data_IF_335707522152
#
_entry.id   IF_335707522152
#
_cell.length_a   1.000
_cell.length_b   1.000
_cell.length_c   1.000
_cell.angle_alpha   90.00
_cell.angle_beta   90.00
_cell.angle_gamma   90.00
#
_symmetry.space_group_name_H-M   'P 1'
#
loop_
_entity.id
_entity.type
_entity.pdbx_description
1 polymer ?
#
# COMPACT_ATOMS: atom_id res chain seq x y z
N UNK A 1 14.01 34.94 -12.49
CA UNK A 1 13.44 34.38 -11.77
C UNK A 1 14.12 33.53 -11.95
N UNK A 2 14.37 32.66 -10.45
CA UNK A 2 15.41 31.70 -10.33
C UNK A 2 14.78 30.35 -10.81
N UNK A 3 14.81 29.18 -10.96
CA UNK A 3 14.02 28.02 -11.87
C UNK A 3 13.55 27.65 -10.32
N UNK A 4 12.21 27.13 -10.26
CA UNK A 4 11.32 27.04 -9.46
C UNK A 4 11.53 25.33 -9.13
N UNK A 5 12.55 25.18 -8.22
CA UNK A 5 13.16 23.45 -7.68
C UNK A 5 12.11 22.62 -8.17
N UNK A 6 12.07 21.32 -8.85
CA UNK A 6 11.07 20.15 -8.74
C UNK A 6 10.67 19.89 -7.27
N UNK A 7 9.48 19.25 -6.97
CA UNK A 7 8.70 19.10 -5.89
C UNK A 7 9.97 18.03 -5.26
N UNK A 8 9.97 16.65 -6.30
CA UNK A 8 11.27 16.20 -5.75
C UNK A 8 12.57 16.34 -5.21
N UNK A 9 12.89 17.68 -5.58
CA UNK A 9 14.51 18.08 -4.92
C UNK A 9 14.52 18.70 -3.73
N UNK A 10 13.08 19.01 -3.58
CA UNK A 10 12.37 20.14 -2.19
C UNK A 10 13.25 19.16 -1.07
N UNK A 11 12.90 19.61 0.13
CA UNK A 11 13.32 19.20 1.39
C UNK A 11 12.66 18.37 1.98
N UNK A 12 12.44 17.63 2.66
CA UNK A 12 11.08 16.66 3.30
C UNK A 12 9.84 17.85 3.91
N UNK A 13 10.77 18.65 4.42
CA UNK A 13 9.87 19.67 5.63
C UNK A 13 9.56 20.84 4.70
N UNK A 14 10.11 21.23 3.15
CA UNK A 14 9.89 21.99 2.56
C UNK A 14 8.79 21.37 1.25
N UNK A 15 8.91 20.23 1.30
CA UNK A 15 7.47 19.61 0.53
C UNK A 15 6.42 19.92 1.02
N UNK A 16 6.47 19.16 2.52
CA UNK A 16 5.09 19.27 3.77
C UNK A 16 4.93 21.14 4.33
N UNK A 17 5.99 21.55 4.11
CA UNK A 17 5.20 23.59 3.41
C UNK A 17 4.53 23.86 2.60
N UNK A 18 5.21 22.70 1.66
CA UNK A 18 4.71 23.17 0.19
C UNK A 18 2.84 22.75 0.09
N UNK A 19 2.79 21.54 0.57
CA UNK A 19 1.49 20.89 0.91
C UNK A 19 0.36 21.24 1.91
N UNK A 20 0.74 21.83 3.24
CA UNK A 20 0.32 22.50 4.26
C UNK A 20 -0.96 23.60 3.78
N UNK A 21 -0.84 24.64 2.94
CA UNK A 21 -1.63 25.69 2.41
C UNK A 21 -2.53 24.67 1.88
N UNK A 22 -2.37 23.72 0.99
CA UNK A 22 -3.27 23.03 0.31
C UNK A 22 -4.17 22.13 1.56
N UNK A 23 -3.65 21.83 1.84
CA UNK A 23 -4.41 20.78 3.26
C UNK A 23 -5.23 21.72 3.59
N UNK A 24 -5.32 22.72 4.25
CA UNK A 24 -6.15 23.60 4.91
C UNK A 24 -6.55 23.93 3.54
N UNK A 25 -6.59 24.19 2.71
CA UNK A 25 -7.38 24.82 1.57
C UNK A 25 -8.83 23.74 0.90
N UNK A 26 -8.13 22.18 0.90
CA UNK A 26 -8.63 20.96 1.06
C UNK A 26 -9.76 20.54 2.27
N UNK A 27 -9.14 20.93 3.74
CA UNK A 27 -10.01 20.40 4.38
C UNK A 27 -11.35 21.91 4.80
N UNK A 28 -10.75 22.97 4.47
CA UNK A 28 -12.17 24.02 3.96
C UNK A 28 -13.08 24.10 3.10
N UNK A 29 -12.33 23.14 1.77
CA UNK A 29 -13.66 22.94 0.79
C UNK A 29 -14.41 21.10 1.25
N UNK A 30 -13.89 20.81 1.73
CA UNK A 30 -14.57 19.79 2.41
C UNK A 30 -15.82 20.00 3.75
N UNK A 31 -15.87 21.66 4.28
CA UNK A 31 -16.63 22.16 5.14
C UNK A 31 -16.08 21.48 6.80
N UNK A 32 -14.99 21.38 6.83
CA UNK A 32 -14.19 21.07 8.28
C UNK A 32 -13.75 21.87 8.74
N UNK A 33 -13.86 23.50 8.39
CA UNK A 33 -13.24 24.50 9.58
C UNK A 33 -12.33 24.30 10.67
N UNK A 34 -10.66 23.76 9.90
CA UNK A 34 -10.09 23.29 11.18
C UNK A 34 -9.26 24.06 11.57
N UNK A 35 -9.40 23.94 13.00
CA UNK A 35 -8.70 24.29 14.46
C UNK A 35 -7.16 24.03 14.62
N UNK A 36 -6.79 23.21 13.82
CA UNK A 36 -5.51 22.53 14.11
C UNK A 36 -4.95 21.53 12.71
N UNK A 37 -4.16 21.48 12.00
CA UNK A 37 -3.53 21.19 11.04
C UNK A 37 -2.37 20.01 10.72
N UNK A 38 -1.91 19.06 11.51
CA UNK A 38 -1.07 18.63 11.72
C UNK A 38 -0.67 17.67 10.81
N UNK A 39 0.74 17.11 10.59
CA UNK A 39 1.32 16.30 9.34
C UNK A 39 0.90 15.06 10.48
N UNK A 40 0.21 13.94 9.30
CA UNK A 40 0.25 12.68 10.12
C UNK A 40 1.25 11.48 9.09
N UNK A 41 1.26 11.01 7.95
CA UNK A 41 2.07 11.01 7.74
C UNK A 41 2.73 11.55 5.79
N UNK A 42 3.83 11.55 5.77
CA UNK A 42 4.70 11.50 4.57
C UNK A 42 5.60 10.57 3.85
N UNK A 43 4.85 9.67 3.20
CA UNK A 43 5.32 8.25 2.28
C UNK A 43 5.16 8.85 0.83
N UNK A 44 4.37 7.20 0.29
CA UNK A 44 3.96 7.32 -1.12
C UNK A 44 3.04 8.59 -1.22
N UNK A 45 1.79 8.72 -0.26
CA UNK A 45 0.91 9.90 -0.14
C UNK A 45 1.17 10.65 0.92
N UNK A 46 1.12 12.06 0.98
CA UNK A 46 1.12 13.19 2.31
C UNK A 46 -0.47 13.08 2.71
N UNK A 47 -0.93 12.72 3.93
CA UNK A 47 -1.86 12.12 4.95
C UNK A 47 -1.68 13.98 6.12
N UNK A 48 -2.66 14.64 6.34
CA UNK A 48 -2.76 15.54 7.06
C UNK A 48 -3.58 14.93 8.69
N UNK A 49 -3.63 15.08 9.44
CA UNK A 49 -4.56 15.18 10.24
C UNK A 49 -5.24 16.75 10.84
N UNK A 50 -6.53 16.34 11.02
CA UNK A 50 -7.48 17.67 10.34
C UNK A 50 -8.36 17.30 12.17
N UNK A 51 -7.75 18.46 12.62
CA UNK A 51 -9.01 18.47 13.64
C UNK A 51 -9.96 19.77 13.33
N UNK A 52 -11.15 19.67 14.24
CA UNK A 52 -12.57 20.36 13.56
C UNK A 52 -13.41 20.56 14.66
N UNK A 53 -14.52 21.14 14.87
CA UNK A 53 -15.66 21.41 15.90
C UNK A 53 -16.67 20.07 15.32
N UNK A 54 -16.10 19.75 14.14
CA UNK A 54 -17.32 18.48 13.79
C UNK A 54 -16.54 16.86 13.79
N UNK A 55 -15.16 16.97 14.41
CA UNK A 55 -14.49 15.99 14.83
C UNK A 55 -12.99 15.98 14.37
N UNK A 56 -12.60 14.70 14.10
CA UNK A 56 -11.15 14.22 13.64
C UNK A 56 -10.91 13.57 12.63
N UNK A 57 -10.45 14.25 11.13
CA UNK A 57 -10.42 13.80 10.00
C UNK A 57 -8.67 13.57 9.65
N UNK A 58 -8.64 12.58 8.47
CA UNK A 58 -7.13 12.35 7.74
C UNK A 58 -7.94 12.89 6.35
N UNK A 59 -7.11 13.85 5.90
CA UNK A 59 -6.92 14.42 4.31
C UNK A 59 -5.77 13.97 3.53
N UNK A 60 -5.76 13.06 2.60
CA UNK A 60 -4.59 11.92 1.58
C UNK A 60 -4.60 12.96 0.84
N UNK A 61 -3.43 13.91 0.58
CA UNK A 61 -3.14 14.74 -0.82
C UNK A 61 -2.05 13.66 -1.82
N UNK A 62 -2.61 13.17 -2.84
CA UNK A 62 -2.17 12.05 -3.91
C UNK A 62 -0.45 12.55 -4.76
N UNK A 63 0.68 12.62 -4.11
CA UNK A 63 1.37 13.01 -4.52
C UNK A 63 2.37 12.28 -5.57
N UNK A 64 2.33 11.12 -5.40
CA UNK A 64 3.16 10.05 -6.33
C UNK A 64 2.04 9.22 -6.98
N UNK A 65 0.79 8.85 -6.37
CA UNK A 65 0.28 8.02 -7.07
C UNK A 65 -0.30 8.52 -8.31
N UNK A 66 -0.08 7.57 -9.63
CA UNK A 66 -0.66 7.39 -10.92
C UNK A 66 -2.08 7.50 -10.86
N UNK A 67 -2.59 7.05 -10.15
CA UNK A 67 -4.29 6.93 -9.82
C UNK A 67 -4.77 7.77 -10.68
N UNK A 68 -5.70 7.49 -11.34
CA UNK A 68 -7.20 8.14 -12.42
C UNK A 68 -7.93 8.93 -11.23
N UNK A 69 -9.22 9.38 -11.69
CA UNK A 69 -10.06 10.28 -11.29
C UNK A 69 -10.55 8.81 -10.77
N UNK A 70 -10.82 8.07 -11.98
CA UNK A 70 -11.95 6.64 -11.66
C UNK A 70 -11.02 5.53 -10.99
N UNK A 71 -9.88 5.19 -10.43
CA UNK A 71 -9.14 4.82 -9.61
C UNK A 71 -9.99 5.31 -8.04
N UNK A 72 -10.07 6.51 -7.69
CA UNK A 72 -10.14 6.87 -6.75
C UNK A 72 -11.39 6.73 -6.53
N UNK A 73 -12.11 7.24 -7.26
CA UNK A 73 -13.87 6.69 -6.95
C UNK A 73 -14.11 5.49 -6.88
N UNK A 74 -13.02 4.72 -7.57
CA UNK A 74 -13.59 3.07 -6.89
C UNK A 74 -12.54 2.66 -5.70
N UNK A 75 -11.68 3.36 -5.15
CA UNK A 75 -11.60 3.48 -4.17
C UNK A 75 -12.27 3.70 -2.82
N UNK A 76 -13.36 5.41 -2.98
CA UNK A 76 -14.13 5.80 -2.39
C UNK A 76 -15.14 4.34 -2.37
N UNK A 77 -15.90 4.07 -3.40
CA UNK A 77 -16.50 2.97 -3.66
C UNK A 77 -16.57 2.09 -2.49
N UNK A 78 -15.13 1.46 -2.46
CA UNK A 78 -14.87 0.25 -1.46
C UNK A 78 -14.89 0.85 -0.22
N UNK A 79 -14.11 1.55 0.04
CA UNK A 79 -14.58 2.36 1.44
C UNK A 79 -15.77 2.29 1.75
N UNK A 80 -16.99 3.26 1.33
CA UNK A 80 -17.83 3.36 1.36
C UNK A 80 -18.79 2.28 1.65
N UNK A 81 -18.76 1.16 0.52
CA UNK A 81 -19.51 0.10 1.06
C UNK A 81 -18.87 -1.05 2.17
N UNK A 82 -17.64 -0.80 2.54
CA UNK A 82 -17.22 -1.41 3.82
C UNK A 82 -17.70 -0.55 5.05
N UNK A 83 -17.79 0.73 5.10
CA UNK A 83 -18.52 1.63 6.22
C UNK A 83 -20.08 1.03 6.30
N UNK A 84 -20.31 -0.03 5.52
CA UNK A 84 -21.81 0.21 5.91
C UNK A 84 -22.12 -1.48 6.25
N UNK A 85 -20.70 -2.52 6.32
CA UNK A 85 -20.65 -3.72 7.32
C UNK A 85 -20.07 -3.00 8.65
N UNK A 86 -21.08 -3.69 9.33
CA UNK A 86 -20.50 -3.36 10.76
C UNK A 86 -19.98 -4.51 11.33
N UNK A 87 -19.39 -5.62 10.07
CA UNK A 87 -17.80 -6.90 10.33
C UNK A 87 -16.97 -6.45 10.56
N UNK A 88 -16.72 -5.04 9.52
CA UNK A 88 -15.40 -4.70 8.73
C UNK A 88 -15.55 -3.11 9.49
N UNK A 89 -13.72 -3.38 9.93
CA UNK A 89 -13.85 -1.99 10.13
C UNK A 89 -12.28 -1.49 9.17
N UNK A 90 -13.20 -0.09 8.24
CA UNK A 90 -11.78 -0.16 7.54
C UNK A 90 -11.96 1.85 7.19
N UNK A 91 -11.62 2.42 6.41
CA UNK A 91 -11.32 3.80 6.29
C UNK A 91 -12.99 4.51 5.94
N UNK A 92 -13.27 5.47 6.64
CA UNK A 92 -14.82 6.00 6.40
C UNK A 92 -14.24 7.12 5.49
N UNK A 93 -14.99 7.06 4.59
CA UNK A 93 -14.78 8.45 3.67
C UNK A 93 -15.81 9.22 4.16
N UNK A 94 -15.79 10.83 3.72
CA UNK A 94 -16.12 11.70 3.97
C UNK A 94 -16.27 12.74 2.98
N UNK A 95 -17.24 12.82 2.26
CA UNK A 95 -17.75 14.31 1.55
C UNK A 95 -17.64 15.32 1.70
N UNK A 96 -17.76 16.55 1.03
CA UNK A 96 -17.45 17.80 1.29
C UNK A 96 -19.45 18.38 1.08
N UNK A 97 -19.30 19.41 1.86
CA UNK A 97 -20.50 19.86 1.73
C UNK A 97 -21.59 20.00 0.28
N UNK A 98 -20.66 19.90 -0.73
CA UNK A 98 -22.05 19.52 -1.87
C UNK A 98 -21.51 18.40 -2.40
N UNK A 99 -21.64 16.96 -1.32
CA UNK A 99 -21.47 15.72 -1.35
C UNK A 99 -20.41 14.94 -2.34
N UNK A 100 -19.57 16.13 -2.71
CA UNK A 100 -18.10 15.65 -3.36
C UNK A 100 -16.74 14.63 -2.46
N UNK A 101 -16.59 13.66 -2.81
CA UNK A 101 -15.89 12.62 -2.60
C UNK A 101 -14.11 12.80 -2.44
N UNK A 102 -13.62 13.36 -3.84
CA UNK A 102 -12.67 13.57 -4.46
C UNK A 102 -12.72 15.59 -4.39
N UNK A 103 -11.64 16.00 -4.08
CA UNK A 103 -11.04 17.12 -4.77
C UNK A 103 -10.06 17.25 -5.37
N UNK A 104 -9.91 18.48 -6.26
CA UNK A 104 -8.62 18.58 -6.59
C UNK A 104 -8.15 19.93 -6.89
N UNK A 105 -6.71 20.10 -7.03
CA UNK A 105 -6.52 21.58 -7.06
C UNK A 105 -5.11 21.24 -7.90
N UNK A 106 -4.93 22.62 -9.19
CA UNK A 106 -3.14 22.76 -9.34
C UNK A 106 -2.43 23.31 -8.39
N UNK A 107 -0.82 22.49 -8.45
CA UNK A 107 0.32 23.23 -7.90
C UNK A 107 1.09 23.85 -8.95
N UNK A 108 1.63 24.71 -8.54
CA UNK A 108 2.57 24.92 -9.45
C UNK A 108 3.79 24.11 -9.49
N UNK A 109 4.26 22.98 -8.84
CA UNK A 109 5.79 22.42 -9.09
C UNK A 109 4.64 20.90 -9.17
N UNK A 110 3.54 20.98 -9.60
CA UNK A 110 3.39 19.72 -10.83
C UNK A 110 2.87 19.77 -12.32
N UNK A 111 2.69 18.94 -12.98
CA UNK A 111 2.34 18.98 -14.14
C UNK A 111 0.64 18.80 -14.16
N UNK A 112 0.24 18.37 -13.28
CA UNK A 112 -1.03 17.48 -13.14
C UNK A 112 -1.62 18.09 -12.14
N UNK A 113 -3.11 18.03 -11.92
CA UNK A 113 -3.78 18.03 -10.60
C UNK A 113 -3.52 17.35 -9.50
N UNK A 114 -3.19 17.87 -8.13
CA UNK A 114 -3.66 16.61 -7.55
C UNK A 114 -5.18 16.81 -7.04
N UNK A 115 -5.33 15.49 -6.33
CA UNK A 115 -6.05 15.19 -5.72
C UNK A 115 -6.45 14.73 -4.51
N UNK A 116 -7.21 15.01 -3.47
CA UNK A 116 -7.53 14.97 -2.14
C UNK A 116 -8.59 14.10 -1.74
N UNK A 117 -8.63 13.28 -0.98
CA UNK A 117 -9.67 13.23 -0.34
C UNK A 117 -9.73 12.45 1.17
N UNK A 118 -11.11 12.64 2.31
CA UNK A 118 -11.00 13.36 3.27
C UNK A 118 -11.62 11.78 3.33
N UNK A 119 -11.40 11.36 4.94
CA UNK A 119 -11.65 10.27 5.71
C UNK A 119 -12.01 11.05 7.41
N UNK A 120 -12.98 9.87 7.93
CA UNK A 120 -12.60 9.72 9.31
C UNK A 120 -11.38 9.45 10.47
N UNK A 121 -11.08 9.82 11.04
CA UNK A 121 -9.60 9.44 11.43
C UNK A 121 -10.34 8.20 12.69
N UNK A 122 -9.60 7.06 12.38
CA UNK A 122 -9.95 5.57 12.82
C UNK A 122 -9.35 5.72 14.25
N UNK A 123 -10.36 5.23 14.76
CA UNK A 123 -10.00 4.44 16.12
C UNK A 123 -8.55 3.95 16.37
N UNK A 124 -8.20 3.80 18.26
CA UNK A 124 -6.95 3.12 18.28
C UNK A 124 -5.58 3.23 17.99
N UNK A 125 -4.83 2.55 18.16
CA UNK A 125 -3.32 2.39 18.33
C UNK A 125 -3.00 1.59 16.76
N UNK A 126 -1.12 2.62 16.48
CA UNK A 126 -1.05 1.45 15.06
C UNK A 126 -0.98 -0.27 15.74
N UNK A 127 -1.32 -0.67 14.58
CA UNK A 127 -0.76 -2.07 14.29
C UNK A 127 0.45 -2.43 14.77
N UNK A 128 0.91 -3.65 15.71
CA UNK A 128 2.23 -3.77 15.62
C UNK A 128 3.04 -4.41 14.80
N UNK A 129 3.99 -3.95 14.58
CA UNK A 129 5.48 -4.42 13.37
C UNK A 129 5.40 -6.15 13.95
N UNK A 130 5.39 -6.17 15.25
CA UNK A 130 5.61 -7.61 15.95
C UNK A 130 4.44 -8.17 16.40
N UNK A 131 3.25 -8.33 15.77
CA UNK A 131 1.86 -9.18 16.56
C UNK A 131 2.03 -10.15 17.55
N UNK A 132 0.83 -9.95 18.40
CA UNK A 132 1.03 -11.55 19.15
C UNK A 132 0.15 -12.24 18.30
N UNK A 133 -0.11 -13.82 18.52
CA UNK A 133 -0.67 -14.68 18.22
C UNK A 133 -2.01 -14.23 18.20
N UNK A 134 -2.77 -13.91 19.23
CA UNK A 134 -3.98 -13.18 19.04
C UNK A 134 -4.19 -12.02 17.71
N UNK A 135 -3.21 -11.67 17.66
CA UNK A 135 -3.22 -10.78 16.91
C UNK A 135 -3.35 -10.63 15.25
N UNK A 136 -2.54 -11.93 15.19
CA UNK A 136 -2.20 -12.61 13.61
C UNK A 136 -3.63 -13.37 13.39
N UNK A 137 -4.05 -13.96 14.01
CA UNK A 137 -5.64 -14.89 14.07
C UNK A 137 -6.48 -13.38 13.47
N UNK A 138 -6.55 -12.68 14.27
CA UNK A 138 -7.58 -11.31 13.87
C UNK A 138 -7.14 -10.40 12.24
N UNK A 139 -5.82 -10.64 12.42
CA UNK A 139 -5.52 -10.63 10.75
C UNK A 139 -5.90 -11.31 9.88
N UNK A 140 -5.74 -12.45 9.65
CA UNK A 140 -5.91 -13.56 9.07
C UNK A 140 -7.84 -13.70 8.85
N UNK A 141 -8.54 -13.59 9.82
CA UNK A 141 -9.99 -13.35 9.51
C UNK A 141 -10.52 -11.92 9.52
N UNK A 142 -9.83 -11.22 9.58
CA UNK A 142 -10.14 -9.48 8.63
C UNK A 142 -9.71 -9.47 7.39
N UNK A 143 -8.36 -10.33 6.96
CA UNK A 143 -8.21 -9.94 5.68
C UNK A 143 -9.36 -11.00 4.79
N UNK A 144 -9.40 -12.17 5.29
CA UNK A 144 -10.14 -12.97 4.87
C UNK A 144 -11.50 -12.50 4.38
N UNK A 145 -12.14 -11.65 5.38
CA UNK A 145 -13.18 -10.92 5.57
C UNK A 145 -13.20 -10.03 4.33
N UNK A 146 -12.37 -9.03 4.22
CA UNK A 146 -11.95 -8.33 3.15
C UNK A 146 -11.76 -9.16 2.09
N UNK A 147 -11.87 -9.95 1.43
CA UNK A 147 -12.05 -10.64 0.03
C UNK A 147 -13.41 -10.80 0.46
N UNK A 148 -14.34 -11.28 1.05
CA UNK A 148 -15.85 -11.51 0.95
C UNK A 148 -16.11 -10.41 0.48
N UNK A 149 -15.91 -9.79 0.91
CA UNK A 149 -16.51 -7.99 0.43
C UNK A 149 -16.04 -7.05 -0.62
N UNK A 150 -16.01 -7.51 -1.92
CA UNK A 150 -15.59 -6.46 -2.79
C UNK A 150 -16.50 -5.35 -2.94
N UNK A 151 -16.12 -4.31 -4.09
CA UNK A 151 -17.40 -3.39 -4.22
C UNK A 151 -18.01 -3.96 -5.21
N UNK A 152 -19.02 -3.15 -5.41
CA UNK A 152 -19.50 -2.89 -6.65
C UNK A 152 -19.20 -1.88 -7.23
N UNK A 153 -18.54 -1.32 -7.90
CA UNK A 153 -17.64 -0.36 -8.60
C UNK A 153 -18.86 0.58 -9.60
N UNK A 154 -19.48 1.74 -9.28
CA UNK A 154 -20.38 2.78 -10.17
C UNK A 154 -19.91 2.88 -11.40
N UNK A 155 -20.55 3.49 -12.76
CA UNK A 155 -20.43 3.54 -13.88
C UNK A 155 -18.76 4.25 -14.46
N UNK A 156 -19.24 5.40 -13.30
CA UNK A 156 -17.51 6.35 -13.74
C UNK A 156 -16.55 5.77 -12.60
N UNK A 157 -16.38 4.98 -12.24
CA UNK A 157 -15.30 4.20 -11.25
C UNK A 157 -14.94 3.12 -12.01
N UNK A 158 -13.66 2.90 -11.88
CA UNK A 158 -12.54 1.83 -12.67
C UNK A 158 -11.18 1.37 -11.19
N UNK A 159 -11.38 0.27 -11.29
CA UNK A 159 -9.89 -0.10 -10.79
C UNK A 159 -8.62 -0.96 -11.58
N UNK A 160 -7.96 -0.09 -11.32
CA UNK A 160 -6.67 -1.03 -12.13
C UNK A 160 -7.04 -2.71 -12.50
N UNK A 161 -6.75 -3.11 -12.79
CA UNK A 161 -6.30 -4.90 -13.32
C UNK A 161 -4.68 -4.76 -13.53
N UNK A 162 -4.06 -5.46 -12.46
CA UNK A 162 -2.25 -5.64 -12.39
C UNK A 162 -2.47 -7.00 -13.33
N UNK A 163 -1.27 -6.31 -14.48
CA UNK A 163 -0.87 -7.12 -15.44
C UNK A 163 0.30 -8.39 -15.24
N UNK A 164 1.32 -7.60 -14.01
CA UNK A 164 2.69 -7.96 -13.70
C UNK A 164 2.69 -7.95 -12.44
N UNK A 165 3.61 -8.22 -11.53
CA UNK A 165 4.08 -7.78 -9.98
C UNK A 165 4.54 -7.19 -9.95
N UNK A 166 4.69 -5.77 -10.72
CA UNK A 166 5.45 -4.61 -10.75
C UNK A 166 4.61 -3.38 -10.92
N UNK A 167 3.45 -3.73 -11.38
CA UNK A 167 2.40 -2.83 -11.48
C UNK A 167 2.39 -2.07 -12.41
N UNK A 168 3.14 -3.03 -13.85
CA UNK A 168 3.29 -2.18 -15.59
C UNK A 168 4.50 -1.24 -14.77
N UNK A 169 5.25 -1.01 -14.25
CA UNK A 169 6.56 -0.40 -13.90
C UNK A 169 7.81 -1.18 -15.05
N UNK A 170 8.36 -0.08 -15.18
CA UNK A 170 10.04 -0.71 -15.95
C UNK A 170 10.90 -0.70 -14.66
N UNK A 171 11.86 -2.14 -14.88
CA UNK A 171 13.06 -1.80 -13.70
C UNK A 171 14.31 -0.62 -14.00
N UNK A 172 14.20 0.18 -13.24
CA UNK A 172 15.08 1.45 -13.67
C UNK A 172 16.55 0.65 -12.58
N UNK A 173 17.02 -0.22 -12.10
CA UNK A 173 18.14 -0.61 -11.24
C UNK A 173 19.03 0.55 -12.12
N UNK A 174 19.33 -0.27 -13.49
CA UNK A 174 20.66 0.35 -14.19
C UNK A 174 21.35 1.81 -14.51
N UNK A 175 19.69 2.50 -14.89
CA UNK A 175 19.59 4.03 -14.55
C UNK A 175 20.11 4.97 -13.89
N UNK A 176 20.11 4.21 -12.33
CA UNK A 176 20.30 4.33 -11.17
C UNK A 176 21.77 3.78 -10.57
N UNK A 177 22.34 3.27 -11.12
CA UNK A 177 23.99 2.46 -11.00
C UNK A 177 23.95 1.32 -10.48
N UNK A 178 23.01 0.71 -10.58
CA UNK A 178 22.74 -0.51 -9.75
C UNK A 178 22.52 -2.18 -11.12
N UNK A 179 23.59 -1.81 -12.16
CA UNK A 179 23.89 -2.67 -13.31
C UNK A 179 24.26 -3.95 -12.85
N UNK A 180 24.68 -4.04 -11.80
CA UNK A 180 25.45 -5.43 -11.23
C UNK A 180 23.97 -6.21 -10.73
N UNK A 181 22.74 -5.79 -10.19
CA UNK A 181 22.01 -6.57 -9.91
C UNK A 181 20.82 -7.15 -10.85
N UNK A 182 21.01 -6.03 -12.45
CA UNK A 182 20.03 -6.48 -12.71
C UNK A 182 19.57 -8.13 -13.49
N UNK A 183 20.46 -8.73 -13.64
CA UNK A 183 20.50 -9.84 -14.44
C UNK A 183 19.86 -10.41 -13.08
N UNK A 184 19.76 -10.40 -11.46
CA UNK A 184 19.22 -11.11 -10.50
C UNK A 184 17.66 -10.65 -10.59
N UNK A 185 17.72 -9.51 -10.77
CA UNK A 185 16.25 -8.88 -10.65
C UNK A 185 15.30 -9.17 -11.59
N UNK A 186 15.91 -9.33 -12.93
CA UNK A 186 15.23 -9.64 -14.00
C UNK A 186 14.70 -11.18 -14.01
N UNK A 187 15.76 -11.92 -13.02
CA UNK A 187 15.33 -13.50 -12.73
C UNK A 187 14.08 -13.81 -11.92
N UNK A 188 14.34 -13.11 -10.83
CA UNK A 188 13.46 -12.96 -9.78
C UNK A 188 11.80 -12.22 -10.39
N UNK A 189 11.66 -11.44 -11.30
CA UNK A 189 10.62 -10.86 -11.84
C UNK A 189 10.09 -12.01 -12.82
N UNK A 190 11.02 -12.67 -13.65
CA UNK A 190 10.64 -13.28 -14.80
C UNK A 190 9.59 -14.56 -14.21
N UNK A 191 10.15 -15.33 -13.16
CA UNK A 191 10.03 -15.99 -12.25
C UNK A 191 8.12 -15.94 -11.82
N UNK A 192 8.59 -14.47 -11.22
CA UNK A 192 7.21 -14.48 -10.69
C UNK A 192 5.91 -13.66 -11.29
N UNK A 193 6.54 -13.19 -12.14
CA UNK A 193 5.64 -13.13 -13.71
C UNK A 193 5.06 -14.26 -14.31
N UNK A 194 6.19 -15.36 -14.31
CA UNK A 194 5.45 -16.62 -14.92
C UNK A 194 4.55 -17.49 -14.35
N UNK A 195 4.47 -17.45 -12.38
CA UNK A 195 3.50 -17.55 -11.27
C UNK A 195 1.82 -16.75 -11.69
N UNK A 196 2.38 -15.37 -11.61
CA UNK A 196 1.33 -14.83 -11.76
C UNK A 196 0.66 -14.97 -12.98
N UNK A 197 0.97 -15.23 -14.48
CA UNK A 197 0.36 -15.42 -15.30
C UNK A 197 -0.46 -16.92 -15.52
N UNK A 198 0.07 -17.92 -14.77
CA UNK A 198 -0.57 -19.04 -13.99
C UNK A 198 -1.74 -18.81 -13.42
N UNK A 199 -1.24 -17.82 -12.37
CA UNK A 199 -2.51 -17.46 -11.47
C UNK A 199 -3.81 -17.05 -12.36
N UNK A 200 -3.32 -16.12 -13.29
CA UNK A 200 -4.76 -15.26 -13.82
C UNK A 200 -5.26 -16.53 -14.93
N UNK A 201 -4.90 -17.60 -15.30
CA UNK A 201 -4.73 -18.42 -16.33
C UNK A 201 -5.94 -19.52 -15.33
N UNK A 202 -5.72 -20.04 -14.28
CA UNK A 202 -6.46 -20.94 -13.07
C UNK A 202 -7.67 -20.05 -12.31
N UNK A 203 -7.29 -19.25 -12.03
CA UNK A 203 -8.29 -18.10 -10.74
C UNK A 203 -8.87 -16.63 -11.69
N UNK A 204 -9.90 -16.84 -11.16
CA UNK A 204 -10.71 -15.22 -11.55
C UNK A 204 -9.97 -14.33 -10.66
N UNK A 205 -9.61 -12.61 -11.25
CA UNK A 205 -9.19 -12.04 -9.88
C UNK A 205 -10.08 -11.36 -9.55
N UNK A 206 -10.12 -10.67 -8.27
CA UNK A 206 -10.77 -9.90 -7.44
C UNK A 206 -10.35 -8.89 -7.13
N UNK A 207 -11.20 -7.69 -6.33
CA UNK A 207 -10.75 -6.53 -6.03
C UNK A 207 -10.03 -6.88 -4.86
N UNK A 208 -8.92 -6.79 -4.58
CA UNK A 208 -8.03 -6.37 -3.30
C UNK A 208 -7.71 -5.54 -2.91
N UNK A 209 -6.44 -5.45 -1.38
CA UNK A 209 -6.20 -4.24 -0.93
C UNK A 209 -4.92 -3.80 -1.55
N UNK A 210 -4.31 -5.05 -2.30
CA UNK A 210 -2.92 -4.55 -2.78
C UNK A 210 -1.46 -4.36 -1.61
N UNK A 211 -2.23 -3.18 -1.27
CA UNK A 211 -0.86 -2.96 -0.06
C UNK A 211 -1.52 -3.40 1.79
N UNK A 212 -2.26 -4.19 2.44
CA UNK A 212 -2.50 -4.44 3.57
C UNK A 212 -1.42 -5.05 4.23
N UNK A 213 -0.72 -4.14 4.49
CA UNK A 213 0.49 -4.20 5.86
C UNK A 213 0.35 -3.75 7.30
N UNK A 214 1.15 -4.58 8.45
CA UNK A 214 0.94 -3.57 9.52
C UNK A 214 0.69 -1.78 9.49
N UNK A 215 1.03 -1.13 8.21
CA UNK A 215 1.25 0.30 8.26
C UNK A 215 0.37 1.11 8.16
N UNK A 216 -0.58 -0.14 7.46
CA UNK A 216 -1.88 0.54 6.83
C UNK A 216 -2.99 -0.09 8.06
N UNK A 217 -2.83 -0.24 9.01
CA UNK A 217 -3.90 -1.34 9.94
C UNK A 217 -3.31 -0.51 11.21
N UNK A 218 -5.06 -0.13 11.60
CA UNK A 218 -4.68 0.20 13.64
C UNK A 218 -5.48 -0.76 14.26
N UNK A 219 -5.56 -0.82 15.43
CA UNK A 219 -6.02 -1.59 16.44
C UNK A 219 -7.19 -1.17 18.01
N UNK A 220 -8.13 -1.74 18.29
CA UNK A 220 -9.12 -1.41 19.29
C UNK A 220 -8.62 -2.75 20.24
N UNK A 221 -7.93 -2.98 20.90
CA UNK A 221 -8.10 -4.75 21.65
C UNK A 221 -7.53 -5.00 19.93
N UNK A 222 -8.81 -6.30 20.17
CA UNK A 222 -7.97 -7.43 18.99
C UNK A 222 -8.81 -6.86 17.53
N UNK A 223 -9.56 -6.16 17.28
CA UNK A 223 -10.53 -5.60 16.34
C UNK A 223 -9.34 -4.63 15.33
N UNK A 224 -9.16 -5.10 14.28
CA UNK A 224 -8.56 -4.33 13.23
C UNK A 224 -9.28 -3.35 12.25
N UNK A 225 -8.57 -2.14 12.23
CA UNK A 225 -9.17 -1.00 11.36
C UNK A 225 -7.89 -0.62 10.08
N UNK A 226 -8.96 -1.31 9.17
CA UNK A 226 -8.05 -0.82 7.90
C UNK A 226 -7.58 0.15 6.98
N UNK A 227 -6.61 0.88 7.19
CA UNK A 227 -6.50 2.15 5.98
C UNK A 227 -6.10 1.87 4.30
N UNK A 228 -5.96 2.99 3.96
CA UNK A 228 -5.35 3.14 3.02
C UNK A 228 -5.17 2.33 1.73
N UNK A 229 -6.92 2.63 0.46
CA UNK A 229 -6.81 1.88 -0.38
C UNK A 229 -6.48 2.58 -1.64
N UNK A 230 -5.56 3.07 -1.32
CA UNK A 230 -4.49 4.09 -2.78
C UNK A 230 -4.37 2.90 -3.70
N UNK A 231 -4.28 1.47 -3.53
CA UNK A 231 -3.84 0.42 -4.15
C UNK A 231 -4.43 -0.02 -4.46
N UNK A 232 -5.87 0.24 -4.20
CA UNK A 232 -6.46 -0.99 -4.76
C UNK A 232 -6.82 -1.89 -6.05
N UNK A 233 -7.14 -2.65 -6.67
CA UNK A 233 -7.10 -3.63 -7.68
C UNK A 233 -7.50 -4.42 -8.01
N UNK A 234 -7.78 -5.31 -9.47
CA UNK A 234 -8.46 -6.43 -9.61
C UNK A 234 -6.70 -6.88 -9.88
N UNK A 235 -6.91 -8.47 -8.96
CA UNK A 235 -5.84 -9.64 -8.74
C UNK A 235 -6.07 -10.60 -7.84
N UNK A 236 -5.35 -11.79 -8.12
CA UNK A 236 -5.39 -13.02 -7.62
C UNK A 236 -5.45 -12.20 -5.74
N UNK A 237 -6.13 -13.11 -4.73
CA UNK A 237 -6.71 -13.10 -3.78
C UNK A 237 -4.71 -13.46 -2.90
N UNK A 238 -4.05 -14.25 -3.68
CA UNK A 238 -2.61 -14.68 -3.31
C UNK A 238 -1.97 -13.23 -3.05
N UNK A 239 -2.35 -12.35 -3.61
CA UNK A 239 -1.15 -10.97 -3.88
C UNK A 239 -1.23 -10.51 -2.07
N UNK A 240 -2.46 -9.91 -1.81
CA UNK A 240 -3.01 -9.32 -0.52
C UNK A 240 -1.74 -10.08 0.80
N UNK A 241 -2.16 -11.71 0.83
CA UNK A 241 -1.48 -12.35 1.44
C UNK A 241 -0.06 -12.46 1.14
N UNK A 242 0.67 -12.21 0.36
CA UNK A 242 2.13 -12.47 -0.11
C UNK A 242 2.52 -11.00 0.32
N UNK A 243 1.76 -9.89 0.20
CA UNK A 243 2.36 -8.82 1.04
C UNK A 243 2.27 -8.86 2.51
N UNK A 244 1.30 -9.06 3.02
CA UNK A 244 0.76 -9.57 4.66
C UNK A 244 2.75 -10.41 4.90
N UNK A 245 3.04 -11.77 3.91
CA UNK A 245 4.37 -12.55 4.42
C UNK A 245 5.35 -11.53 4.32
N UNK A 246 5.52 -10.41 3.43
CA UNK A 246 6.23 -9.87 3.31
C UNK A 246 7.02 -8.98 4.56
N UNK A 247 5.64 -8.58 4.97
CA UNK A 247 5.85 -7.62 6.14
C UNK A 247 6.37 -8.53 7.30
N UNK A 248 5.43 -9.67 7.60
CA UNK A 248 5.55 -10.88 8.77
C UNK A 248 7.27 -10.93 8.69
N UNK A 249 7.53 -11.68 7.57
CA UNK A 249 9.18 -12.49 7.69
C UNK A 249 10.14 -11.54 7.73
N UNK A 250 9.56 -10.12 8.09
CA UNK A 250 10.68 -9.54 8.84
C UNK A 250 11.00 -8.99 9.88
N UNK A 251 10.54 -9.70 10.82
CA UNK A 251 10.92 -9.88 12.37
C UNK A 251 10.66 -11.38 12.99
N UNK A 252 12.06 -11.87 14.06
CA UNK A 252 12.24 -12.87 14.79
C UNK A 252 10.74 -13.84 14.54
N UNK A 253 11.15 -14.74 14.64
CA UNK A 253 9.71 -15.71 14.97
C UNK A 253 8.47 -15.67 14.32
N UNK A 254 8.85 -15.30 13.06
CA UNK A 254 7.76 -15.30 11.88
C UNK A 254 7.25 -16.57 11.68
N UNK A 255 7.75 -17.55 11.31
CA UNK A 255 7.23 -19.08 11.67
C UNK A 255 6.28 -19.36 12.25
N UNK A 256 5.95 -18.64 13.53
CA UNK A 256 5.10 -19.23 14.55
C UNK A 256 4.08 -18.11 14.16
N UNK A 257 3.96 -17.07 13.71
CA UNK A 257 2.79 -16.60 13.42
C UNK A 257 2.35 -16.71 11.64
N UNK A 258 2.80 -17.17 11.20
CA UNK A 258 3.01 -17.60 9.93
C UNK A 258 1.84 -19.11 9.94
N UNK A 259 2.20 -20.26 10.68
CA UNK A 259 1.91 -21.14 11.32
C UNK A 259 0.47 -20.55 11.63
N UNK A 260 0.29 -19.61 12.43
CA UNK A 260 -0.79 -19.22 13.57
C UNK A 260 -1.64 -17.97 12.03
N UNK A 261 -1.36 -17.41 11.23
CA UNK A 261 -2.47 -17.08 10.14
C UNK A 261 -2.60 -18.37 9.06
N UNK A 262 -2.17 -19.38 9.05
CA UNK A 262 -2.97 -20.47 8.16
C UNK A 262 -3.84 -21.05 8.92
N UNK A 263 -4.04 -21.36 10.23
CA UNK A 263 -4.75 -21.67 11.13
C UNK A 263 -6.02 -20.96 10.84
N UNK A 264 -6.32 -19.87 10.82
CA UNK A 264 -7.54 -18.95 10.27
C UNK A 264 -7.61 -18.22 9.25
N UNK A 265 -7.09 -18.80 8.28
CA UNK A 265 -7.17 -18.06 6.73
C UNK A 265 -7.83 -19.37 6.12
N UNK A 266 -8.34 -19.31 5.38
CA UNK A 266 -9.29 -20.91 5.10
C UNK A 266 -8.60 -21.45 3.73
N UNK A 267 -7.44 -20.54 2.77
CA UNK A 267 -7.32 -21.09 1.91
C UNK A 267 -5.59 -21.04 1.66
N UNK A 268 -4.58 -21.60 1.09
CA UNK A 268 -3.34 -21.73 1.17
C UNK A 268 -2.89 -21.40 -0.55
N UNK A 269 -1.62 -21.43 -0.44
CA UNK A 269 -1.49 -21.33 -1.97
C UNK A 269 -1.79 -22.54 -2.83
N UNK A 270 -1.61 -23.67 -2.62
CA UNK A 270 -2.36 -24.53 -3.26
C UNK A 270 -3.42 -24.38 -3.97
N UNK A 271 -4.68 -24.30 -2.88
CA UNK A 271 -5.75 -24.12 -2.98
C UNK A 271 -6.02 -22.64 -4.44
N UNK A 272 -5.19 -21.92 -4.99
CA UNK A 272 -4.56 -21.28 -5.52
C UNK A 272 -4.30 -21.46 -6.89
N UNK A 273 -3.57 -23.30 -6.77
CA UNK A 273 -2.66 -23.37 -8.23
C UNK A 273 -1.31 -23.27 -8.15
N UNK A 274 -0.99 -22.94 -6.91
CA UNK A 274 0.64 -22.44 -6.74
C UNK A 274 1.28 -23.05 -5.50
N UNK A 275 2.29 -23.27 -5.77
CA UNK A 275 3.41 -24.18 -4.73
C UNK A 275 3.57 -23.38 -3.87
N UNK A 276 3.91 -24.29 -2.81
CA UNK A 276 4.42 -23.05 -1.62
C UNK A 276 5.98 -22.52 -2.06
N UNK A 277 7.06 -23.18 -3.00
CA UNK A 277 7.82 -23.16 -3.60
C UNK A 277 7.75 -21.70 -4.80
N UNK A 278 6.63 -21.68 -5.18
CA UNK A 278 6.40 -20.71 -6.33
C UNK A 278 5.82 -19.26 -5.61
N UNK A 279 5.27 -19.47 -4.31
CA UNK A 279 4.56 -18.73 -3.35
C UNK A 279 6.07 -17.97 -2.81
N UNK A 280 7.09 -18.16 -2.51
CA UNK A 280 8.53 -17.58 -2.08
C UNK A 280 8.24 -16.51 -3.24
N UNK A 281 8.37 -16.85 -4.75
CA UNK A 281 8.84 -15.83 -5.50
C UNK A 281 7.52 -14.49 -5.85
N UNK A 282 6.28 -14.64 -5.10
CA UNK A 282 5.31 -13.93 -5.24
C UNK A 282 5.22 -12.86 -4.05
N UNK A 283 5.89 -13.52 -2.60
CA UNK A 283 6.35 -12.68 -1.65
C UNK A 283 8.05 -12.08 -1.86
N UNK A 284 8.52 -12.37 -2.48
CA UNK A 284 9.90 -11.64 -3.26
C UNK A 284 9.61 -10.81 -4.07
N UNK A 285 8.80 -11.16 -5.01
CA UNK A 285 8.95 -9.71 -5.85
C UNK A 285 7.98 -8.42 -5.23
N UNK A 286 7.32 -8.29 -3.91
CA UNK A 286 7.10 -6.73 -3.18
C UNK A 286 8.22 -6.50 -3.05
N UNK A 287 8.92 -7.14 -2.60
CA UNK A 287 10.43 -6.48 -2.27
C UNK A 287 10.44 -5.75 -3.65
N UNK A 288 11.22 -6.62 -4.55
CA UNK A 288 11.17 -5.83 -5.94
C UNK A 288 10.32 -4.58 -5.97
N UNK A 289 9.09 -4.66 -6.12
CA UNK A 289 8.18 -3.59 -6.26
C UNK A 289 8.92 -2.37 -5.40
N UNK A 290 9.01 -3.16 -4.30
CA UNK A 290 9.43 -1.61 -3.20
C UNK A 290 10.94 -0.86 -4.01
N UNK A 291 11.82 -2.13 -4.12
CA UNK A 291 13.24 -1.64 -4.47
C UNK A 291 13.25 -0.80 -5.80
N UNK A 292 12.17 -0.85 -6.20
CA UNK A 292 12.20 0.23 -7.72
C UNK A 292 11.39 1.09 -7.69
N UNK A 293 10.59 1.50 -7.20
CA UNK A 293 9.59 2.29 -6.12
C UNK A 293 10.82 3.09 -5.70
N UNK A 294 11.37 2.83 -4.61
CA UNK A 294 12.93 3.86 -3.91
C UNK A 294 13.49 4.85 -4.35
N UNK A 295 13.70 4.37 -5.85
CA UNK A 295 14.51 5.24 -6.53
C UNK A 295 14.37 6.33 -7.16
N UNK A 296 12.38 6.82 -7.24
CA UNK A 296 11.74 7.12 -8.05
C UNK A 296 10.73 8.24 -6.93
N UNK A 297 10.62 7.67 -5.68
CA UNK A 297 9.97 8.41 -4.33
C UNK A 297 10.40 9.74 -3.88
N UNK A 298 9.28 10.54 -4.14
CA UNK A 298 9.18 12.13 -4.01
C UNK A 298 10.25 12.97 -2.37
N UNK A 299 9.77 11.91 -1.16
CA UNK A 299 9.94 12.14 -0.17
C UNK A 299 12.17 11.62 -0.06
N UNK A 300 12.59 12.20 0.43
CA UNK A 300 14.40 12.76 -0.29
C UNK A 300 15.14 11.15 0.88
N UNK A 301 14.36 11.39 2.64
CA UNK A 301 14.53 10.52 3.52
C UNK A 301 14.46 9.18 2.78
N UNK A 302 13.04 8.62 2.36
CA UNK A 302 13.04 7.67 1.68
C UNK A 302 14.22 7.19 0.51
N UNK A 303 14.25 8.17 -0.24
CA UNK A 303 15.28 7.91 -1.46
C UNK A 303 16.49 8.09 -1.21
N UNK A 304 17.16 8.13 0.17
CA UNK A 304 18.37 8.24 0.50
C UNK A 304 18.47 6.94 1.19
N UNK A 305 17.62 6.19 1.31
CA UNK A 305 17.70 4.74 1.58
C UNK A 305 18.04 3.38 0.41
N UNK A 306 18.18 4.22 -0.40
CA UNK A 306 18.52 3.33 -2.00
C UNK A 306 19.19 2.27 -1.99
N UNK A 307 20.43 2.76 -1.93
CA UNK A 307 21.81 1.94 -1.93
C UNK A 307 21.45 1.06 -0.67
N UNK A 308 21.35 0.80 0.60
CA UNK A 308 21.12 -0.43 1.38
C UNK A 308 20.18 -0.62 1.23
N UNK A 309 18.84 -0.59 0.65
CA UNK A 309 17.64 -1.23 0.43
C UNK A 309 17.91 -2.20 -0.98
N UNK A 310 18.70 -1.76 -2.09
CA UNK A 310 19.24 -2.44 -3.18
C UNK A 310 20.25 -3.96 -2.83
N UNK A 311 20.82 -3.10 -2.02
CA UNK A 311 21.95 -4.33 -1.61
C UNK A 311 21.36 -5.34 -1.18
N UNK A 312 20.55 -4.98 0.46
CA UNK A 312 19.29 -6.09 1.04
C UNK A 312 18.52 -6.85 0.02
N UNK A 313 17.98 -5.78 -1.03
CA UNK A 313 17.41 -6.72 -2.08
C UNK A 313 18.12 -7.69 -2.81
N UNK A 314 19.22 -7.62 -3.21
CA UNK A 314 20.02 -8.76 -3.67
C UNK A 314 20.36 -9.87 -2.61
N UNK A 315 21.10 -9.54 -1.69
CA UNK A 315 20.91 -10.24 -0.84
C UNK A 315 19.86 -11.51 -0.36
N UNK A 316 18.78 -10.72 -0.20
CA UNK A 316 17.83 -11.62 -0.02
C UNK A 316 17.40 -12.54 -1.12
N UNK A 317 17.22 -11.91 -2.43
CA UNK A 317 16.90 -13.00 -3.36
C UNK A 317 18.15 -13.99 -3.76
N UNK A 318 18.96 -13.47 -3.62
CA UNK A 318 20.05 -14.86 -3.67
C UNK A 318 20.21 -15.79 -2.65
N UNK A 319 19.87 -15.41 -1.36
CA UNK A 319 18.94 -16.47 -0.02
C UNK A 319 18.48 -17.11 -0.99
N UNK A 320 17.31 -16.37 -1.49
CA UNK A 320 15.95 -17.19 -2.48
C UNK A 320 16.36 -18.25 -3.00
N UNK A 321 17.19 -17.97 -3.93
CA UNK A 321 17.94 -18.99 -5.08
C UNK A 321 18.52 -19.87 -4.43
N UNK A 322 19.23 -19.94 -3.33
CA UNK A 322 20.10 -20.74 -2.79
C UNK A 322 19.26 -22.01 -2.01
N UNK A 323 18.17 -21.38 -0.76
CA UNK A 323 17.47 -21.93 -0.21
C UNK A 323 15.98 -22.59 -0.81
N UNK A 324 15.71 -21.84 -1.30
CA UNK A 324 14.23 -22.01 -1.96
C UNK A 324 13.28 -21.11 -1.20
N UNK A 325 13.45 -20.34 0.24
CA UNK A 325 12.42 -19.76 1.03
C UNK A 325 12.62 -18.17 0.95
N UNK A 326 11.87 -17.60 0.88
CA UNK A 326 12.09 -16.08 0.65
C UNK A 326 12.08 -15.51 2.55
N UNK A 327 13.24 -14.78 3.01
CA UNK A 327 12.42 -14.18 4.28
C UNK A 327 13.58 -12.88 4.39
N UNK A 328 13.21 -11.69 5.13
CA UNK A 328 14.39 -10.56 4.79
C UNK A 328 14.74 -10.49 6.49
N UNK A 329 14.81 -11.35 6.80
CA UNK A 329 16.17 -11.90 7.71
C UNK A 329 17.51 -12.42 7.64
N UNK A 330 18.10 -12.08 7.82
CA UNK A 330 19.75 -12.74 7.02
C UNK A 330 20.16 -14.18 8.00
N UNK A 331 19.69 -14.55 8.93
CA UNK A 331 19.41 -16.01 9.35
C UNK A 331 18.25 -16.18 9.55
N UNK A 332 18.33 -18.04 8.82
CA UNK A 332 16.82 -18.34 9.33
C UNK A 332 16.56 -19.10 11.08
N UNK A 333 15.25 -18.35 11.11
CA UNK A 333 14.66 -18.47 12.57
C UNK A 333 14.72 -20.42 13.46
#
# INVERSE_FOLDING_TARGET
MPPVKPFNDLSKQSQVATLRPFAQKFANEFGLEPTSIRLANHGYNTTFRIESTRGTFAVRININSPRTLENIRGEIAWTSQLAENPKISAAIPYCSPSGEYILASDLPRFDRPLYAVCYHWLPGTPYPTRPSLKLVKSYAETLHLLHENPPQLPQNAELPTINDVILGQTLNFSDFGYENYTLLFEKILDKANFIYHKLQFSQTSQIIHYDLHMGNMKRSGEQIHILDFDDCCYAPPLFDISTAFFYFRSQPGWRKRETQFWKFFPYSPPDFGVSWQDWEYLIASRRLLLANEILTIANPEIRALTPKYTEATAEQFQRLEQSGSYSRLDAPD
#
